data_IF_132239331241
#
_entry.id   IF_132239331241
#
_cell.length_a   1.000
_cell.length_b   1.000
_cell.length_c   1.000
_cell.angle_alpha   90.00
_cell.angle_beta   90.00
_cell.angle_gamma   90.00
#
_symmetry.space_group_name_H-M   'P 1'
#
loop_
_entity.id
_entity.type
_entity.pdbx_description
1 polymer ?
#
# COMPACT_ATOMS: atom_id res chain seq x y z
N UNK A 1 8.77 4.39 12.41
CA UNK A 1 7.76 3.66 11.18
C UNK A 1 7.76 2.09 12.17
N UNK A 2 6.29 2.08 11.43
CA UNK A 2 5.76 0.58 11.77
C UNK A 2 6.79 -0.13 10.44
N UNK A 3 7.08 -1.57 10.78
CA UNK A 3 8.00 -2.24 9.72
C UNK A 3 6.65 -2.59 8.98
N UNK A 4 5.50 -2.41 8.81
CA UNK A 4 4.32 -2.88 7.52
C UNK A 4 4.46 -2.20 6.33
N UNK A 5 4.33 -0.28 7.24
CA UNK A 5 4.68 0.32 6.06
C UNK A 5 6.25 0.48 5.06
N UNK A 6 7.18 0.07 6.08
CA UNK A 6 8.60 -0.02 5.11
C UNK A 6 8.29 -1.34 4.24
N UNK A 7 7.94 -2.26 4.61
CA UNK A 7 7.46 -3.80 4.03
C UNK A 7 6.90 -3.52 3.05
N UNK A 8 5.82 -2.55 2.66
CA UNK A 8 4.68 -2.13 1.84
C UNK A 8 5.59 -1.24 0.43
N UNK A 9 6.35 -0.55 1.18
CA UNK A 9 7.20 0.66 0.39
C UNK A 9 8.11 -0.77 -0.23
N UNK A 10 8.75 -1.40 0.16
CA UNK A 10 10.05 -2.32 -0.21
C UNK A 10 9.04 -3.50 -1.23
N UNK A 11 7.63 -3.93 -0.95
CA UNK A 11 6.78 -4.54 -1.85
C UNK A 11 6.56 -3.72 -3.26
N UNK A 12 6.41 -2.53 -3.21
CA UNK A 12 5.86 -1.97 -4.48
C UNK A 12 7.43 -1.35 -5.25
N UNK A 13 8.75 -1.20 -4.51
CA UNK A 13 9.61 -1.18 -5.11
C UNK A 13 9.77 -1.98 -6.26
N UNK A 14 9.36 -3.18 -5.88
CA UNK A 14 9.54 -4.38 -7.00
C UNK A 14 8.97 -4.68 -8.03
N UNK A 15 7.90 -3.65 -7.74
CA UNK A 15 6.38 -4.33 -8.82
C UNK A 15 6.31 -2.88 -9.85
N UNK A 16 6.12 -3.38 -10.95
CA UNK A 16 6.08 -2.17 -12.46
C UNK A 16 4.74 -1.96 -12.53
N UNK A 17 3.42 -2.98 -11.98
CA UNK A 17 2.32 -2.25 -12.03
C UNK A 17 1.68 -2.43 -10.78
N UNK A 18 0.06 -1.86 -11.08
CA UNK A 18 -0.29 -1.15 -9.47
C UNK A 18 -0.63 -2.17 -9.02
N UNK A 19 -1.07 -2.32 -7.48
CA UNK A 19 -1.40 -3.43 -7.22
C UNK A 19 -2.90 -3.40 -6.44
N UNK A 20 -3.74 -4.33 -6.41
CA UNK A 20 -5.06 -3.96 -5.74
C UNK A 20 -5.71 -5.07 -5.12
N UNK A 21 -6.15 -5.23 -3.67
CA UNK A 21 -6.49 -6.25 -3.27
C UNK A 21 -7.24 -5.98 -2.03
N UNK A 22 -7.55 -7.28 -0.64
CA UNK A 22 -7.91 -6.15 0.33
C UNK A 22 -6.23 -6.04 1.29
N UNK A 23 -6.54 -5.36 2.59
CA UNK A 23 -5.84 -5.21 3.29
C UNK A 23 -4.76 -6.49 3.63
N UNK A 24 -5.95 -7.70 3.76
CA UNK A 24 -5.63 -8.99 4.52
C UNK A 24 -4.73 -9.34 3.56
N UNK A 25 -5.01 -9.53 1.95
CA UNK A 25 -4.15 -9.82 0.64
C UNK A 25 -2.86 -9.25 1.09
N UNK A 26 -2.89 -7.81 0.87
CA UNK A 26 -1.64 -7.08 1.10
C UNK A 26 -0.64 -7.55 2.12
N UNK A 27 -1.38 -7.61 3.44
CA UNK A 27 -0.32 -8.19 4.64
C UNK A 27 0.52 -9.46 4.66
N UNK A 28 -0.52 -10.60 3.61
CA UNK A 28 0.19 -11.67 3.83
C UNK A 28 0.96 -11.35 2.34
N UNK A 29 0.91 -10.61 1.56
CA UNK A 29 2.02 -10.44 0.40
C UNK A 29 3.37 -9.82 1.01
N UNK A 30 3.31 -8.64 1.38
CA UNK A 30 4.57 -8.53 2.66
C UNK A 30 4.60 -8.84 3.50
N UNK A 31 4.52 -9.96 3.85
CA UNK A 31 4.73 -11.20 4.94
C UNK A 31 4.86 -10.31 6.21
N UNK A 32 4.31 -9.46 6.58
CA UNK A 32 4.22 -8.96 7.77
C UNK A 32 3.21 -9.44 8.79
N UNK A 33 3.71 -9.92 10.65
CA UNK A 33 3.35 -10.60 11.25
C UNK A 33 3.30 -9.48 11.86
N UNK A 34 1.78 -10.20 12.99
CA UNK A 34 1.77 -9.78 14.68
C UNK A 34 1.07 -8.58 13.99
N UNK A 35 0.57 -7.98 13.20
CA UNK A 35 0.08 -6.57 12.87
C UNK A 35 -1.35 -7.31 12.57
N UNK A 36 -2.79 -6.59 12.73
CA UNK A 36 -3.68 -6.96 12.66
C UNK A 36 -4.38 -5.65 11.38
N UNK A 37 -5.41 -6.29 10.87
CA UNK A 37 -5.84 -5.55 9.60
C UNK A 37 -6.19 -4.26 9.92
N UNK A 38 -7.03 -4.16 11.03
CA UNK A 38 -7.04 -2.41 11.37
C UNK A 38 -6.17 -1.99 11.49
N UNK A 39 -4.96 -2.50 12.12
CA UNK A 39 -3.91 -1.70 12.74
C UNK A 39 -2.52 -1.55 11.55
N UNK A 40 -3.01 -2.09 10.38
CA UNK A 40 -2.06 -2.04 9.40
C UNK A 40 -2.72 -0.47 8.05
N UNK A 41 -4.36 -0.72 8.30
CA UNK A 41 -5.11 0.62 7.61
C UNK A 41 -4.49 1.27 8.54
N UNK A 42 -4.70 1.62 9.61
CA UNK A 42 -4.39 3.04 9.85
C UNK A 42 -3.38 3.73 9.84
N UNK A 43 -1.93 2.51 10.06
CA UNK A 43 -0.47 2.89 9.57
C UNK A 43 -0.13 3.45 8.03
N UNK A 44 -1.03 2.83 7.25
CA UNK A 44 -0.86 3.03 5.87
C UNK A 44 -1.32 4.21 5.75
N UNK A 45 -2.36 4.42 6.62
CA UNK A 45 -2.99 6.10 6.47
C UNK A 45 -2.31 7.25 6.79
N UNK A 46 -2.01 6.94 8.02
CA UNK A 46 -0.88 7.80 9.04
C UNK A 46 0.41 8.21 8.25
N UNK A 47 1.04 6.88 7.22
CA UNK A 47 2.44 7.14 6.51
C UNK A 47 2.15 7.26 5.12
N UNK A 48 0.86 7.84 4.98
CA UNK A 48 0.51 8.26 2.60
C UNK A 48 1.59 9.42 2.43
N UNK A 49 1.67 10.00 3.13
CA UNK A 49 3.13 11.11 2.59
C UNK A 49 4.24 10.67 2.24
N UNK A 50 4.67 9.59 4.02
CA UNK A 50 6.05 8.94 3.50
C UNK A 50 6.11 8.08 2.17
N UNK A 51 4.76 7.89 1.75
CA UNK A 51 4.73 6.00 1.11
C UNK A 51 4.85 7.25 -0.81
N UNK A 52 4.06 8.70 -0.24
CA UNK A 52 3.99 9.45 -1.55
C UNK A 52 5.24 10.02 -1.71
N UNK A 53 6.36 10.43 -1.18
CA UNK A 53 7.67 10.61 -1.32
C UNK A 53 8.47 9.68 -1.73
N UNK A 54 8.42 8.20 -2.13
CA UNK A 54 8.62 7.19 -2.41
C UNK A 54 7.93 6.54 -3.67
N UNK A 55 7.10 7.79 -4.34
CA UNK A 55 6.82 7.45 -5.42
C UNK A 55 4.98 6.26 -5.68
N UNK A 56 4.38 6.07 -4.26
CA UNK A 56 3.70 5.05 -4.10
C UNK A 56 2.21 5.98 -3.59
N UNK A 57 1.45 5.60 -4.27
CA UNK A 57 0.15 6.63 -3.93
C UNK A 57 -0.68 5.48 -3.77
N UNK A 58 -1.74 5.58 -2.31
CA UNK A 58 -2.00 4.45 -1.58
C UNK A 58 -3.60 5.22 -1.72
N UNK A 59 -4.83 4.71 -2.41
CA UNK A 59 -6.28 4.55 -2.35
C UNK A 59 -6.77 3.48 -1.52
N UNK A 60 -8.06 3.87 -1.22
CA UNK A 60 -8.78 2.72 0.02
C UNK A 60 -10.20 3.29 -0.84
N UNK A 61 -10.91 1.94 -1.06
CA UNK A 61 -11.99 2.11 -1.70
C UNK A 61 -13.17 0.91 -0.51
N UNK A 62 -14.03 1.73 -0.63
CA UNK A 62 -15.06 0.78 0.38
C UNK A 62 -15.88 0.04 -0.40
N UNK A 63 -16.55 -1.23 -1.05
CA UNK A 63 -17.03 -1.90 -1.45
C UNK A 63 -18.00 -2.38 -0.99
N UNK A 64 -19.27 -3.40 -1.23
CA UNK A 64 -19.89 -4.18 -0.46
C UNK A 64 -19.49 -5.28 -0.02
N UNK A 65 -18.18 -5.52 -0.52
CA UNK A 65 -17.52 -6.96 0.36
C UNK A 65 -16.22 -6.43 0.97
N UNK A 66 -16.21 -5.40 1.21
CA UNK A 66 -15.40 -4.86 2.10
C UNK A 66 -14.35 -3.71 1.56
N UNK A 67 -13.00 -3.51 1.94
CA UNK A 67 -12.38 -2.53 1.49
C UNK A 67 -11.27 -2.87 0.73
N UNK A 68 -11.12 -2.13 -0.36
CA UNK A 68 -9.91 -2.77 -1.15
C UNK A 68 -8.75 -1.68 -1.48
N UNK A 69 -7.81 -2.31 -1.68
CA UNK A 69 -6.38 -1.26 -1.48
C UNK A 69 -6.22 -1.02 -2.41
N UNK A 70 -5.90 -0.01 -3.23
CA UNK A 70 -4.93 0.01 -4.72
C UNK A 70 -3.33 1.02 -4.13
N UNK A 71 -2.50 0.14 -4.48
CA UNK A 71 -1.16 0.94 -4.67
C UNK A 71 -0.48 1.25 -5.49
N UNK A 72 -0.58 2.05 -6.42
CA UNK A 72 0.17 2.73 -7.72
C UNK A 72 1.75 3.52 -7.53
N UNK A 73 2.23 3.42 -8.55
CA UNK A 73 4.05 4.13 -8.14
C UNK A 73 3.40 5.29 -9.17
N UNK A 74 3.54 6.41 -8.24
CA UNK A 74 3.55 7.50 -9.15
C UNK A 74 4.10 7.89 -10.06
N UNK A 75 5.41 7.79 -10.26
CA UNK A 75 6.42 7.73 -11.50
C UNK A 75 5.99 7.07 -12.54
N UNK A 76 5.21 5.96 -12.09
CA UNK A 76 4.96 5.47 -13.70
C UNK A 76 4.14 5.98 -14.33
N UNK A 77 3.03 6.91 -13.59
CA UNK A 77 1.30 7.64 -13.84
C UNK A 77 2.13 8.91 -14.62
N UNK A 78 3.07 9.32 -14.72
CA UNK A 78 3.92 10.17 -15.31
C UNK A 78 4.37 9.78 -16.66
N UNK A 79 3.36 10.84 -17.54
CA UNK A 79 4.06 10.57 -19.09
C UNK A 79 5.10 11.01 -19.38
N UNK A 80 5.54 11.66 -18.51
CA UNK A 80 6.65 12.63 -19.17
C UNK A 80 6.86 13.73 -19.87
N UNK A 81 6.26 13.38 -19.43
CA UNK A 81 6.08 14.53 -19.89
C UNK A 81 6.75 15.15 -20.78
#
# INVERSE_FOLDING_TARGET
MPDDVLRTVDFMAGRAAPWQGTATDLLAGIGAEGVSVAAFGKHLAQHAGFMADRGIEHRRQHTRTGTILTLSRTEDADPVA
#
